data_IF_336403871340
#
_entry.id   IF_336403871340
#
_cell.length_a   1.000
_cell.length_b   1.000
_cell.length_c   1.000
_cell.angle_alpha   90.00
_cell.angle_beta   90.00
_cell.angle_gamma   90.00
#
_symmetry.space_group_name_H-M   'P 1'
#
loop_
_entity.id
_entity.type
_entity.pdbx_description
1 polymer ?
#
# COMPACT_ATOMS: atom_id res chain seq x y z
N UNK A 1 42.24 -55.67 27.59
CA UNK A 1 40.71 -54.71 27.91
C UNK A 1 40.86 -53.67 28.50
N UNK A 2 40.64 -52.28 27.49
CA UNK A 2 41.46 -50.98 27.27
C UNK A 2 39.88 -50.09 26.92
N UNK A 3 39.47 -50.03 27.36
CA UNK A 3 38.21 -48.70 27.60
C UNK A 3 38.94 -47.31 26.89
N UNK A 4 39.11 -47.09 25.67
CA UNK A 4 38.98 -45.95 24.62
C UNK A 4 38.23 -44.80 25.75
N UNK A 5 38.24 -43.76 26.31
CA UNK A 5 37.64 -42.56 26.36
C UNK A 5 37.81 -41.89 25.05
N UNK A 6 36.78 -41.46 24.29
CA UNK A 6 37.18 -40.71 23.41
C UNK A 6 36.14 -39.22 23.62
N UNK A 7 37.56 -38.45 24.11
CA UNK A 7 37.25 -37.44 24.78
C UNK A 7 36.49 -36.38 23.24
N UNK A 8 35.12 -36.36 23.53
CA UNK A 8 34.91 -35.41 21.95
C UNK A 8 35.28 -33.80 22.20
N UNK A 9 36.04 -33.95 21.93
CA UNK A 9 37.08 -32.18 21.87
C UNK A 9 35.88 -30.98 21.24
N UNK A 10 35.90 -29.92 22.51
CA UNK A 10 34.83 -28.62 22.68
C UNK A 10 34.93 -27.64 21.61
N UNK A 11 36.16 -27.89 20.87
CA UNK A 11 36.93 -27.54 19.38
C UNK A 11 35.93 -27.75 18.21
N UNK A 12 35.50 -28.72 18.00
CA UNK A 12 34.83 -29.19 16.76
C UNK A 12 33.02 -29.11 16.68
N UNK A 13 32.87 -28.49 17.79
CA UNK A 13 31.38 -27.90 17.89
C UNK A 13 31.10 -26.43 17.63
N UNK A 14 32.46 -25.66 17.48
CA UNK A 14 32.29 -24.20 17.10
C UNK A 14 32.53 -24.17 15.84
N UNK A 15 32.50 -25.34 14.78
CA UNK A 15 32.86 -25.11 13.27
C UNK A 15 31.45 -24.92 12.18
N UNK A 16 30.53 -25.74 13.03
CA UNK A 16 29.23 -26.46 12.74
C UNK A 16 28.13 -25.03 12.46
N UNK A 17 28.03 -23.83 13.55
CA UNK A 17 27.62 -22.88 13.69
C UNK A 17 27.40 -21.84 13.12
N UNK A 18 28.03 -21.80 11.78
CA UNK A 18 28.54 -20.87 11.12
C UNK A 18 28.47 -20.42 9.25
N UNK A 19 27.11 -21.28 9.48
CA UNK A 19 26.36 -20.99 7.83
C UNK A 19 24.81 -20.99 8.26
N UNK A 20 24.25 -20.08 8.43
CA UNK A 20 22.91 -19.79 8.01
C UNK A 20 22.53 -18.38 8.54
N UNK A 21 23.33 -17.94 8.06
CA UNK A 21 22.97 -16.61 7.42
C UNK A 21 21.69 -16.75 6.03
N UNK A 22 20.53 -16.87 6.89
CA UNK A 22 19.23 -16.83 6.33
C UNK A 22 19.66 -15.54 5.50
N UNK A 23 19.36 -15.34 4.41
CA UNK A 23 19.62 -14.52 3.83
C UNK A 23 18.24 -14.03 3.30
N UNK A 24 17.12 -13.52 4.22
CA UNK A 24 15.99 -13.26 3.63
C UNK A 24 15.97 -12.52 2.60
N UNK A 25 15.32 -12.92 1.21
CA UNK A 25 15.41 -11.86 0.81
C UNK A 25 14.17 -10.91 0.62
N UNK A 26 14.27 -9.64 1.42
CA UNK A 26 13.48 -8.64 1.82
C UNK A 26 13.76 -8.12 0.50
N UNK A 27 13.07 -8.66 -0.11
CA UNK A 27 12.53 -7.74 -1.64
C UNK A 27 11.11 -8.81 -1.83
N UNK A 28 10.52 -8.61 -1.06
CA UNK A 28 8.63 -8.29 -1.59
C UNK A 28 8.86 -6.40 -2.23
N UNK A 29 9.84 -7.02 -3.58
CA UNK A 29 8.92 -5.92 -4.55
C UNK A 29 7.30 -6.00 -4.67
N UNK A 30 6.75 -5.87 -3.89
CA UNK A 30 5.33 -5.38 -4.10
C UNK A 30 4.99 -5.13 -5.57
N UNK A 31 4.39 -5.51 -6.63
CA UNK A 31 4.22 -5.26 -7.95
C UNK A 31 4.38 -3.80 -8.38
N UNK A 32 5.19 -3.15 -9.41
CA UNK A 32 5.08 -2.78 -9.50
C UNK A 32 3.72 -1.59 -10.13
N UNK A 33 2.88 -2.21 -9.18
CA UNK A 33 1.39 -1.79 -9.82
C UNK A 33 1.10 -0.22 -9.21
N UNK A 34 0.69 0.17 -10.52
CA UNK A 34 0.74 2.23 -10.55
C UNK A 34 -1.07 2.03 -9.80
N UNK A 35 -0.86 2.48 -8.39
CA UNK A 35 -2.12 2.79 -7.91
C UNK A 35 -2.30 4.01 -8.12
N UNK A 36 -3.64 4.81 -8.48
CA UNK A 36 -4.44 6.15 -8.45
C UNK A 36 -5.57 5.90 -6.75
N UNK A 37 -5.64 7.10 -6.59
CA UNK A 37 -7.06 7.41 -5.73
C UNK A 37 -7.41 8.69 -5.53
N UNK A 38 -9.15 8.92 -5.54
CA UNK A 38 -9.34 10.16 -5.38
C UNK A 38 -9.73 10.63 -4.12
N UNK A 39 -10.25 9.36 -3.24
CA UNK A 39 -10.47 9.44 -2.21
C UNK A 39 -9.33 9.56 -1.01
N UNK A 40 -9.40 10.80 -0.01
CA UNK A 40 -8.43 10.54 0.83
C UNK A 40 -8.32 9.58 2.17
N UNK A 41 -9.66 8.57 2.81
CA UNK A 41 -9.46 7.68 3.46
C UNK A 41 -8.69 6.48 3.05
N UNK A 42 -8.74 6.39 1.79
CA UNK A 42 -7.71 5.49 0.59
C UNK A 42 -6.78 5.72 0.84
N UNK A 43 -6.13 6.98 0.20
CA UNK A 43 -4.60 7.67 0.55
C UNK A 43 -4.16 7.30 1.56
N UNK A 44 -4.91 7.68 2.85
CA UNK A 44 -4.65 7.76 3.97
C UNK A 44 -4.05 5.81 4.25
N UNK A 45 -5.06 5.12 3.63
CA UNK A 45 -5.02 3.56 4.47
C UNK A 45 -3.51 3.15 2.83
N UNK A 46 -3.15 3.42 1.84
CA UNK A 46 -2.42 3.21 1.01
C UNK A 46 -1.12 3.34 1.92
N UNK A 47 -0.67 5.06 2.44
CA UNK A 47 -0.06 5.48 2.61
C UNK A 47 0.88 4.69 4.50
N UNK A 48 -0.23 3.99 5.01
CA UNK A 48 0.04 3.66 6.21
C UNK A 48 0.24 2.13 5.77
N UNK A 49 -0.19 1.59 4.95
CA UNK A 49 0.48 -0.26 4.59
C UNK A 49 1.74 0.23 3.93
N UNK A 50 2.39 0.97 3.58
CA UNK A 50 3.86 1.75 2.47
C UNK A 50 2.87 1.53 1.13
N UNK A 51 1.92 1.46 0.68
CA UNK A 51 1.97 1.65 -0.62
C UNK A 51 1.26 2.91 -1.45
N UNK A 52 2.47 3.85 -2.04
CA UNK A 52 2.73 5.26 -2.57
C UNK A 52 2.26 5.06 -3.57
N UNK A 53 0.69 6.17 -3.80
CA UNK A 53 0.09 5.88 -5.33
C UNK A 53 0.90 7.19 -6.14
N UNK A 54 0.81 6.60 -7.50
CA UNK A 54 0.85 7.52 -8.75
C UNK A 54 0.34 8.65 -8.52
N UNK A 55 -0.54 8.36 -8.53
CA UNK A 55 -1.46 10.11 -8.11
C UNK A 55 -2.68 9.92 -7.17
N UNK A 56 -3.09 11.12 -6.45
CA UNK A 56 -3.83 11.56 -5.67
C UNK A 56 -4.75 12.92 -6.10
N UNK A 57 -5.83 13.04 -5.80
CA UNK A 57 -6.46 14.39 -5.81
C UNK A 57 -6.46 14.83 -4.75
N UNK A 58 -6.29 16.38 -4.67
CA UNK A 58 -6.47 17.77 -3.50
C UNK A 58 -5.17 17.60 -2.99
N UNK A 59 -4.23 17.16 -3.04
CA UNK A 59 -3.04 16.90 -2.22
C UNK A 59 -2.40 18.37 -1.70
N UNK A 60 -2.38 19.27 -2.50
CA UNK A 60 -2.14 20.96 -1.85
C UNK A 60 -2.95 20.87 -0.66
N UNK A 61 -4.19 20.66 -0.11
CA UNK A 61 -5.06 20.67 0.63
C UNK A 61 -4.55 19.39 1.88
N UNK A 62 -4.68 18.27 1.11
CA UNK A 62 -4.35 17.25 1.97
C UNK A 62 -2.60 17.08 2.57
N UNK A 63 -1.75 17.84 2.25
CA UNK A 63 -0.75 18.00 2.81
C UNK A 63 -0.45 19.10 4.10
N UNK A 64 -1.68 20.05 4.18
CA UNK A 64 -1.73 21.11 5.06
C UNK A 64 -3.19 20.83 6.39
N UNK A 65 -3.52 19.76 6.00
CA UNK A 65 -4.94 19.48 7.06
C UNK A 65 -4.52 18.04 7.63
N UNK A 66 -3.73 17.22 6.98
CA UNK A 66 -3.14 16.17 7.48
C UNK A 66 -1.80 15.93 7.89
N UNK A 67 -1.80 16.16 8.99
CA UNK A 67 0.05 15.84 9.75
C UNK A 67 0.75 14.61 9.18
N UNK A 68 -0.02 13.48 9.22
CA UNK A 68 0.54 11.89 9.02
C UNK A 68 -0.75 11.14 8.00
N UNK A 69 -0.51 10.33 7.46
CA UNK A 69 0.84 9.98 6.92
C UNK A 69 1.59 11.05 5.68
N UNK A 70 3.03 11.51 5.91
CA UNK A 70 3.53 11.97 4.56
C UNK A 70 2.73 11.91 3.25
N UNK A 71 2.81 12.68 2.51
CA UNK A 71 2.42 12.57 1.07
C UNK A 71 3.55 12.56 -0.01
N UNK A 72 4.66 11.96 -0.05
CA UNK A 72 5.55 11.80 -1.60
C UNK A 72 5.30 12.93 -2.09
N UNK A 73 6.39 13.94 -2.38
CA UNK A 73 6.10 14.78 -3.74
C UNK A 73 6.28 13.92 -5.28
N UNK A 74 6.63 12.55 -5.56
CA UNK A 74 6.47 12.24 -6.61
C UNK A 74 4.95 11.33 -6.93
N UNK A 75 3.95 11.65 -6.17
CA UNK A 75 2.58 11.27 -6.06
C UNK A 75 2.07 12.99 -6.99
N UNK A 76 1.69 12.51 -8.01
CA UNK A 76 0.94 14.02 -8.82
C UNK A 76 -0.10 14.14 -8.13
N UNK A 77 -0.96 15.54 -8.25
CA UNK A 77 -1.92 15.81 -7.98
C UNK A 77 -3.07 15.88 -9.30
N UNK A 78 -4.14 15.14 -9.04
CA UNK A 78 -5.01 15.46 -9.86
C UNK A 78 -6.10 16.73 -9.69
N UNK A 79 -5.77 17.53 -9.15
CA UNK A 79 -6.61 18.79 -8.54
C UNK A 79 -7.60 17.99 -7.78
N UNK A 80 -8.77 19.14 -7.60
CA UNK A 80 -10.30 18.90 -6.61
C UNK A 80 -11.20 17.72 -6.57
N UNK A 81 -10.72 16.64 -5.68
CA UNK A 81 -11.86 15.69 -5.03
C UNK A 81 -13.22 15.51 -5.88
N UNK A 82 -13.86 17.45 -5.96
CA UNK A 82 -15.12 17.16 -6.26
C UNK A 82 -14.68 17.62 -8.12
N UNK A 83 -13.86 17.98 -8.53
CA UNK A 83 -13.66 17.74 -10.32
C UNK A 83 -12.21 17.20 -10.48
N UNK A 84 -12.19 16.05 -10.41
CA UNK A 84 -10.97 15.64 -10.60
C UNK A 84 -10.03 16.03 -11.83
N UNK A 85 -9.04 16.13 -12.41
CA UNK A 85 -8.58 16.13 -13.75
C UNK A 85 -7.98 14.90 -14.08
N UNK A 86 -9.36 14.44 -15.14
CA UNK A 86 -9.10 13.03 -15.79
C UNK A 86 -7.81 12.75 -16.61
N UNK A 87 -7.02 13.76 -16.99
CA UNK A 87 -6.48 13.79 -17.98
C UNK A 87 -4.45 13.67 -17.31
N UNK A 88 -4.58 14.81 -16.51
CA UNK A 88 -3.42 14.41 -15.20
C UNK A 88 -3.65 13.17 -14.94
N UNK A 89 -4.89 12.13 -14.48
CA UNK A 89 -4.75 10.85 -14.10
C UNK A 89 -4.50 9.93 -15.14
N UNK A 90 -5.40 9.92 -16.31
CA UNK A 90 -4.59 9.36 -17.36
C UNK A 90 -2.81 9.50 -17.87
N UNK A 91 -2.42 10.54 -17.36
CA UNK A 91 -0.54 11.06 -18.24
C UNK A 91 -0.14 9.82 -16.83
N UNK A 92 -0.81 10.01 -15.37
CA UNK A 92 -0.39 8.92 -13.99
C UNK A 92 -0.31 7.57 -15.13
N UNK A 93 -1.08 7.06 -15.49
CA UNK A 93 -0.81 5.66 -16.15
C UNK A 93 -1.38 4.46 -15.00
N UNK A 94 -2.07 4.90 -14.33
CA UNK A 94 -2.54 3.75 -13.18
C UNK A 94 -3.18 2.30 -13.55
N UNK A 95 -2.57 1.60 -12.96
CA UNK A 95 -3.44 -0.06 -13.57
C UNK A 95 -4.05 -0.36 -12.60
N UNK A 96 -4.12 0.56 -11.38
CA UNK A 96 -5.94 0.55 -10.75
C UNK A 96 -6.35 1.87 -10.02
N UNK A 97 -7.53 2.55 -10.22
CA UNK A 97 -7.48 3.59 -9.56
C UNK A 97 -8.55 3.21 -8.11
N UNK A 98 -7.95 3.13 -7.16
CA UNK A 98 -9.33 3.33 -6.28
C UNK A 98 -10.14 4.41 -5.78
N UNK A 99 -11.68 3.55 -5.74
CA UNK A 99 -12.56 5.19 -5.42
C UNK A 99 -13.49 4.49 -3.85
N UNK A 100 -14.24 5.39 -3.25
CA UNK A 100 -15.49 4.87 -2.53
C UNK A 100 -16.63 4.84 -3.16
N UNK A 101 -17.19 4.52 -2.23
CA UNK A 101 -19.04 4.67 -2.71
C UNK A 101 -19.65 6.32 -2.15
N UNK A 102 -18.57 7.20 -1.79
CA UNK A 102 -19.06 8.40 -1.72
C UNK A 102 -18.74 9.01 -3.21
N UNK A 103 -17.68 8.57 -4.09
CA UNK A 103 -17.27 9.22 -4.93
C UNK A 103 -17.92 8.64 -6.83
N UNK A 104 -19.19 7.20 -6.26
CA UNK A 104 -19.55 6.82 -7.44
C UNK A 104 -20.22 7.73 -8.41
N UNK A 105 -20.79 8.93 -8.40
CA UNK A 105 -20.71 9.82 -9.83
C UNK A 105 -19.42 9.69 -10.63
N UNK A 106 -18.34 9.91 -9.78
CA UNK A 106 -16.64 9.63 -10.83
C UNK A 106 -17.19 8.88 -11.64
N UNK A 107 -17.16 7.55 -11.46
CA UNK A 107 -16.55 6.45 -11.89
C UNK A 107 -16.76 6.08 -13.16
N UNK A 108 -18.07 6.63 -13.70
CA UNK A 108 -18.28 6.42 -14.81
C UNK A 108 -16.49 7.11 -15.90
N UNK A 109 -16.56 7.88 -15.27
CA UNK A 109 -15.13 9.08 -15.96
C UNK A 109 -14.21 8.35 -15.64
N UNK A 110 -13.53 7.98 -14.22
CA UNK A 110 -12.60 7.49 -13.37
C UNK A 110 -12.41 5.95 -14.93
N UNK A 111 -13.43 5.80 -15.10
CA UNK A 111 -12.97 4.15 -15.58
C UNK A 111 -12.94 4.23 -17.35
N UNK A 112 -12.98 5.42 -17.81
CA UNK A 112 -12.11 5.89 -19.06
C UNK A 112 -10.51 6.00 -18.89
N UNK A 113 -10.38 6.43 -17.73
CA UNK A 113 -8.63 6.25 -17.20
C UNK A 113 -7.96 5.31 -16.90
N UNK A 114 -8.68 4.10 -16.52
CA UNK A 114 -8.35 2.64 -15.71
C UNK A 114 -9.60 2.06 -15.15
N UNK A 115 -9.01 0.72 -14.84
CA UNK A 115 -9.50 0.14 -13.96
C UNK A 115 -10.10 0.36 -12.54
N UNK A 116 -11.61 0.61 -12.04
CA UNK A 116 -11.68 1.76 -11.02
C UNK A 116 -12.29 0.04 -10.05
N UNK A 117 -11.88 0.29 -8.47
CA UNK A 117 -12.21 -0.49 -7.42
C UNK A 117 -13.29 0.69 -6.58
N UNK A 118 -13.93 0.43 -6.25
CA UNK A 118 -14.71 1.17 -5.14
C UNK A 118 -14.96 0.44 -3.55
N UNK A 119 -14.19 1.33 -2.88
CA UNK A 119 -14.30 0.63 -1.63
C UNK A 119 -15.50 1.21 -0.63
N UNK A 120 -16.16 0.51 -0.31
CA UNK A 120 -17.19 0.83 0.84
C UNK A 120 -16.43 1.55 2.31
N UNK A 121 -16.09 2.64 1.90
CA UNK A 121 -15.37 3.73 3.45
C UNK A 121 -16.63 3.94 4.12
N UNK A 122 -17.60 4.72 3.30
CA UNK A 122 -18.79 5.46 4.31
C UNK A 122 -19.61 4.48 4.49
N UNK A 123 -19.98 4.54 5.76
CA UNK A 123 -20.84 3.59 6.24
C UNK A 123 -22.63 3.77 5.74
N UNK A 124 -22.98 2.57 5.21
CA UNK A 124 -24.71 2.97 4.95
C UNK A 124 -25.29 2.77 5.97
N UNK A 125 -25.04 3.01 7.58
CA UNK A 125 -25.90 2.83 8.15
C UNK A 125 -25.55 1.70 8.97
N UNK A 126 -24.37 0.61 9.15
CA UNK A 126 -24.47 -0.59 10.03
C UNK A 126 -23.16 0.43 10.60
N UNK A 127 -22.86 -0.53 12.13
CA UNK A 127 -21.74 -0.46 12.33
C UNK A 127 -20.09 -0.59 11.73
N UNK A 128 -19.13 0.47 11.70
CA UNK A 128 -17.88 0.78 10.64
C UNK A 128 -17.20 -1.07 11.00
N UNK A 129 -17.29 -1.67 12.42
CA UNK A 129 -16.51 -3.08 12.69
C UNK A 129 -17.57 -4.02 12.12
N UNK A 130 -19.04 -4.10 11.69
CA UNK A 130 -19.32 -5.09 10.51
C UNK A 130 -19.18 -4.68 9.55
N UNK A 131 -18.98 -3.97 8.44
CA UNK A 131 -18.56 -4.01 7.23
C UNK A 131 -16.65 -4.86 7.13
N UNK A 132 -15.85 -4.43 8.66
CA UNK A 132 -14.62 -4.90 7.79
C UNK A 132 -14.47 -6.69 8.59
N UNK A 133 -15.43 -7.14 9.16
CA UNK A 133 -15.71 -8.37 9.61
C UNK A 133 -16.08 -9.55 8.06
N UNK A 134 -16.87 -9.18 7.00
CA UNK A 134 -17.00 -9.13 5.78
C UNK A 134 -16.14 -9.23 5.01
N UNK A 135 -15.27 -8.77 5.02
CA UNK A 135 -14.13 -8.23 3.84
C UNK A 135 -13.20 -9.10 3.77
#
# INVERSE_FOLDING_TARGET
>A
MSLANSVLSRRRFLTWAGVCAATWPTTARGSDLRVATIDWAVLETLLAIGVVPVAAAELVLFRRVAVEPEVPESVADIGLRGSPNYEALRLAKPDIIFSSNYYTWAEPKLRLCGPVESVSVYGTGEPPFTAAEKA
#
